data_IF_500000123226
#
_entry.id   IF_500000123226
#
_cell.length_a   1.000
_cell.length_b   1.000
_cell.length_c   1.000
_cell.angle_alpha   90.00
_cell.angle_beta   90.00
_cell.angle_gamma   90.00
#
_symmetry.space_group_name_H-M   'P 1'
#
loop_
_entity.id
_entity.type
_entity.pdbx_description
1 polymer ?
#
# COMPACT_ATOMS: atom_id res chain seq x y z
N UNK A 1 12.96 -21.67 -1.63
CA UNK A 1 12.60 -20.69 -0.83
C UNK A 1 13.69 -19.85 -0.22
N UNK A 2 15.29 -20.89 -0.54
CA UNK A 2 15.80 -19.88 -0.30
C UNK A 2 16.13 -18.18 -0.34
N UNK A 3 15.50 -18.63 -1.60
CA UNK A 3 15.54 -16.95 -2.68
C UNK A 3 14.86 -15.59 -1.98
N UNK A 4 13.47 -16.31 -1.10
CA UNK A 4 12.40 -15.72 -0.72
C UNK A 4 13.10 -14.67 0.49
N UNK A 5 14.57 -15.21 1.52
CA UNK A 5 15.34 -15.08 2.84
C UNK A 5 16.27 -14.23 1.95
N UNK A 6 16.75 -13.85 0.16
CA UNK A 6 17.57 -13.56 0.19
C UNK A 6 17.33 -11.54 0.12
N UNK A 7 16.74 -10.98 -0.09
CA UNK A 7 16.23 -9.75 0.15
C UNK A 7 15.52 -9.66 1.70
N UNK A 8 15.74 -8.84 2.48
CA UNK A 8 14.73 -8.33 3.97
C UNK A 8 13.90 -8.11 3.69
N UNK A 9 13.18 -8.96 4.94
CA UNK A 9 11.37 -8.63 4.74
C UNK A 9 11.08 -6.82 4.31
N UNK A 10 11.67 -6.07 4.68
CA UNK A 10 11.91 -4.54 4.53
C UNK A 10 11.37 -4.60 2.81
N UNK A 11 12.41 -4.63 1.98
CA UNK A 11 12.22 -5.03 0.64
C UNK A 11 11.56 -5.42 0.13
N UNK A 12 11.01 -6.90 0.52
CA UNK A 12 9.52 -7.17 0.33
C UNK A 12 8.71 -6.33 0.14
N UNK A 13 8.50 -5.67 1.73
CA UNK A 13 7.47 -4.62 2.03
C UNK A 13 7.65 -3.76 1.06
N UNK A 14 8.65 -2.95 0.62
CA UNK A 14 8.24 -1.92 -0.04
C UNK A 14 8.07 -2.41 -1.52
N UNK A 15 8.74 -3.37 -1.67
CA UNK A 15 7.81 -3.72 -3.10
C UNK A 15 6.41 -3.87 -3.62
N UNK A 16 6.11 -4.66 -2.13
CA UNK A 16 4.71 -4.99 -2.21
C UNK A 16 3.88 -3.27 -2.18
N UNK A 17 4.29 -2.37 -1.32
CA UNK A 17 3.53 -1.46 -1.44
C UNK A 17 3.36 -0.15 -2.96
N UNK A 18 4.59 -0.63 -3.35
CA UNK A 18 4.73 -0.19 -4.89
C UNK A 18 3.88 -0.72 -5.95
N UNK A 19 3.59 -1.78 -5.43
CA UNK A 19 2.52 -2.51 -6.50
C UNK A 19 1.21 -2.33 -6.05
N UNK A 20 1.05 -1.90 -4.84
CA UNK A 20 -0.21 -1.23 -4.35
C UNK A 20 -0.30 0.16 -4.56
N UNK A 21 0.59 0.99 -4.98
CA UNK A 21 0.37 2.43 -5.11
C UNK A 21 0.12 2.45 -6.34
N UNK A 22 1.15 1.60 -7.52
CA UNK A 22 0.38 1.62 -8.92
C UNK A 22 -0.77 1.04 -9.03
N UNK A 23 -1.43 -0.26 -8.44
CA UNK A 23 -2.81 -0.69 -8.19
C UNK A 23 -3.95 1.07 -7.78
N UNK A 24 -3.19 1.40 -6.78
CA UNK A 24 -4.61 2.49 -6.29
C UNK A 24 -4.15 3.73 -7.58
N UNK A 25 -3.05 4.22 -8.31
CA UNK A 25 -2.98 5.05 -9.65
C UNK A 25 -3.78 4.49 -10.62
N UNK A 26 -3.99 3.13 -10.89
CA UNK A 26 -4.34 2.64 -12.08
C UNK A 26 -6.09 2.36 -12.01
N UNK A 27 -6.56 2.25 -10.26
CA UNK A 27 -7.79 2.39 -9.95
C UNK A 27 -8.66 3.68 -10.32
N UNK A 28 -7.51 5.23 -9.47
CA UNK A 28 -8.17 6.03 -9.86
C UNK A 28 -8.26 6.28 -11.41
N UNK A 29 -7.36 5.58 -12.08
CA UNK A 29 -7.34 6.20 -13.72
C UNK A 29 -8.94 4.97 -14.25
N UNK A 30 -9.65 4.25 -13.66
CA UNK A 30 -10.60 3.79 -14.09
C UNK A 30 -11.86 4.10 -13.35
N UNK A 31 -11.47 4.97 -11.97
CA UNK A 31 -12.87 6.02 -11.89
C UNK A 31 -13.16 6.85 -12.75
N UNK A 32 -12.07 7.49 -13.01
CA UNK A 32 -12.60 8.42 -14.47
C UNK A 32 -12.64 7.73 -15.48
N UNK A 33 -12.28 6.47 -16.60
CA UNK A 33 -12.56 6.18 -17.49
C UNK A 33 -12.93 4.80 -17.29
N UNK A 34 -13.88 4.27 -17.08
CA UNK A 34 -13.99 2.58 -16.37
C UNK A 34 -13.59 1.72 -17.94
N UNK A 35 -13.01 0.92 -17.62
CA UNK A 35 -12.57 0.13 -18.84
C UNK A 35 -12.31 -1.42 -17.90
N UNK A 36 -12.60 -2.37 -19.17
CA UNK A 36 -12.29 -3.60 -18.68
C UNK A 36 -10.71 -4.14 -18.54
N UNK A 37 -10.12 -2.94 -19.28
CA UNK A 37 -8.61 -3.48 -19.49
C UNK A 37 -8.07 -2.73 -17.86
N UNK A 38 -8.46 -1.70 -17.35
CA UNK A 38 -7.91 -1.30 -16.47
C UNK A 38 -7.92 -2.17 -14.85
N UNK A 39 -9.96 -2.85 -14.90
CA UNK A 39 -10.04 -4.31 -14.00
C UNK A 39 -9.07 -5.18 -14.49
N UNK A 40 -8.43 -5.92 -15.83
CA UNK A 40 -7.35 -6.98 -15.46
C UNK A 40 -6.34 -6.83 -15.07
N UNK A 41 -5.79 -5.34 -15.30
CA UNK A 41 -4.59 -4.37 -15.02
C UNK A 41 -4.33 -4.04 -13.32
N UNK A 42 -5.43 -3.62 -12.58
CA UNK A 42 -5.77 -3.60 -11.44
C UNK A 42 -5.10 -5.09 -10.47
N UNK A 43 -6.53 -5.96 -11.18
CA UNK A 43 -6.23 -7.42 -10.39
C UNK A 43 -4.58 -8.11 -10.76
N UNK A 44 -4.39 -7.84 -11.90
CA UNK A 44 -2.97 -8.18 -11.80
C UNK A 44 -1.63 -7.51 -11.18
N UNK A 45 -1.92 -6.36 -10.69
CA UNK A 45 -0.92 -5.38 -9.76
C UNK A 45 -1.13 -6.37 -8.52
N UNK A 46 -2.54 -6.04 -7.60
CA UNK A 46 -2.79 -6.41 -6.90
C UNK A 46 -2.53 -7.49 -6.08
N UNK A 47 -2.48 -8.86 -7.35
CA UNK A 47 -1.77 -9.81 -7.25
C UNK A 47 -0.39 -9.96 -7.39
N UNK A 48 0.55 -9.40 -7.69
CA UNK A 48 1.96 -9.09 -7.64
C UNK A 48 2.30 -8.80 -6.04
N UNK A 49 1.44 -7.36 -5.94
CA UNK A 49 1.58 -6.88 -4.50
C UNK A 49 1.04 -7.75 -2.94
N UNK A 50 0.36 -8.54 -3.53
CA UNK A 50 0.53 -9.77 -2.66
C UNK A 50 1.56 -10.84 -2.60
N UNK A 51 2.05 -11.08 -4.16
CA UNK A 51 3.28 -12.12 -3.90
C UNK A 51 4.56 -11.68 -3.02
N UNK A 52 4.32 -10.50 -3.26
CA UNK A 52 5.77 -9.71 -2.54
C UNK A 52 5.49 -9.75 -0.80
N UNK A 53 4.39 -9.88 -0.73
CA UNK A 53 3.88 -9.28 0.51
C UNK A 53 3.97 -10.74 1.45
N UNK A 54 3.76 -11.45 0.70
CA UNK A 54 3.91 -13.22 1.61
C UNK A 54 5.51 -13.36 1.63
N UNK A 55 6.61 -13.64 0.99
CA UNK A 55 8.04 -13.46 1.71
C UNK A 55 8.20 -12.49 2.83
N UNK A 56 7.74 -11.16 2.94
CA UNK A 56 7.52 -10.30 4.05
C UNK A 56 6.90 -10.85 5.57
N UNK A 57 5.86 -11.37 5.30
CA UNK A 57 4.78 -12.18 6.39
C UNK A 57 5.86 -13.37 6.80
N UNK A 58 6.54 -13.98 5.91
CA UNK A 58 6.73 -15.35 5.96
C UNK A 58 8.07 -15.54 7.04
N UNK A 59 9.01 -14.06 6.70
CA UNK A 59 10.56 -13.99 7.39
C UNK A 59 9.98 -13.63 8.93
N UNK A 60 8.95 -12.12 9.10
CA UNK A 60 8.94 -11.67 10.39
C UNK A 60 7.75 -12.23 11.54
N UNK A 61 6.64 -13.65 10.77
CA UNK A 61 6.19 -14.08 11.27
C UNK A 61 5.08 -13.32 12.54
N UNK A 62 4.61 -11.81 12.19
CA UNK A 62 4.03 -10.76 12.75
C UNK A 62 3.28 -10.52 11.89
N UNK A 63 1.89 -10.74 11.88
CA UNK A 63 1.21 -10.20 10.90
C UNK A 63 0.57 -8.34 11.51
N UNK A 64 0.68 -7.84 12.82
CA UNK A 64 0.12 -6.84 13.12
C UNK A 64 1.18 -6.28 12.89
N UNK A 65 2.53 -6.16 13.66
CA UNK A 65 3.57 -5.24 12.62
C UNK A 65 3.86 -4.64 11.47
N UNK A 66 3.84 -5.99 10.88
CA UNK A 66 4.30 -6.25 9.16
C UNK A 66 2.86 -5.36 8.47
N UNK A 67 2.14 -6.05 8.83
CA UNK A 67 0.84 -5.16 8.80
C UNK A 67 0.51 -4.04 8.97
N UNK A 68 1.07 -3.63 10.07
CA UNK A 68 0.85 -1.82 10.36
C UNK A 68 1.91 -0.90 9.28
N UNK A 69 2.89 -1.94 9.50
CA UNK A 69 4.73 -0.92 8.56
C UNK A 69 3.69 -0.58 7.57
N UNK A 70 2.98 -1.87 6.42
CA UNK A 70 2.78 -1.88 5.00
C UNK A 70 1.60 -1.32 5.05
N UNK A 71 0.63 -1.29 6.31
CA UNK A 71 -0.67 -0.24 6.19
C UNK A 71 0.18 1.44 6.31
N UNK A 72 1.25 1.89 7.05
CA UNK A 72 1.65 3.13 6.95
C UNK A 72 2.01 3.55 5.28
N UNK A 73 2.62 2.46 4.97
CA UNK A 73 3.62 3.01 3.64
C UNK A 73 1.80 3.05 2.14
N UNK A 74 0.99 1.98 2.42
CA UNK A 74 -0.06 2.41 1.68
C UNK A 74 -0.79 3.18 1.35
N UNK A 75 -0.90 3.83 3.03
CA UNK A 75 -1.66 4.97 3.36
C UNK A 75 -1.06 6.33 2.87
N UNK A 76 -0.03 6.35 2.71
CA UNK A 76 1.37 7.50 2.73
C UNK A 76 0.83 7.58 0.93
N UNK A 77 1.01 6.28 0.28
CA UNK A 77 0.87 6.06 -1.04
C UNK A 77 -0.23 6.50 -1.83
N UNK A 78 -1.27 5.98 -1.13
CA UNK A 78 -2.90 6.60 -1.48
C UNK A 78 -2.74 8.00 -1.45
N UNK A 79 -2.59 8.64 -0.41
CA UNK A 79 -2.84 10.12 0.11
C UNK A 79 -1.77 11.03 -1.09
N UNK A 80 -0.47 9.95 -1.56
CA UNK A 80 0.21 10.96 -2.55
C UNK A 80 -0.25 11.36 -4.01
N UNK A 81 -0.86 9.86 -3.71
CA UNK A 81 -1.37 9.98 -5.27
C UNK A 81 -2.80 10.58 -5.43
N UNK A 82 -3.43 10.40 -4.47
CA UNK A 82 -5.08 11.31 -4.54
C UNK A 82 -4.29 12.77 -4.70
N UNK A 83 -3.66 13.53 -3.55
CA UNK A 83 -3.50 14.47 -3.74
C UNK A 83 -2.38 15.11 -4.62
N UNK A 84 -1.50 14.87 -4.46
CA UNK A 84 -0.20 15.36 -5.44
C UNK A 84 -0.27 15.27 -6.95
N UNK A 85 -0.37 13.80 -7.19
CA UNK A 85 -0.93 13.43 -8.74
C UNK A 85 -2.04 13.93 -9.30
N UNK A 86 -3.04 13.32 -8.69
CA UNK A 86 -4.22 14.06 -9.51
C UNK A 86 -5.02 15.07 -8.79
N UNK A 87 -4.56 15.61 -7.91
CA UNK A 87 -4.67 17.33 -7.46
C UNK A 87 -6.44 16.85 -6.76
N UNK A 88 -6.44 15.98 -5.39
CA UNK A 88 -7.47 15.92 -5.09
C UNK A 88 -7.06 16.78 -4.08
N UNK A 89 -8.19 18.03 -3.18
CA UNK A 89 -8.57 18.78 -2.72
C UNK A 89 -8.98 18.09 -0.99
N UNK A 90 -8.78 18.36 -0.06
CA UNK A 90 -8.60 17.22 1.17
C UNK A 90 -9.06 18.84 1.81
N UNK A 91 -10.52 18.61 2.73
CA UNK A 91 -10.94 19.30 3.82
C UNK A 91 -10.38 19.54 5.18
N UNK A 92 -10.43 20.61 6.09
CA UNK A 92 -9.55 20.37 7.24
C UNK A 92 -10.08 19.12 8.01
N UNK A 93 -11.66 18.62 8.09
CA UNK A 93 -11.58 16.97 8.81
C UNK A 93 -10.92 15.93 8.51
N UNK A 94 -10.82 16.11 7.44
CA UNK A 94 -10.16 15.00 6.05
C UNK A 94 -8.75 14.96 6.35
N UNK A 95 -8.73 15.99 6.50
CA UNK A 95 -6.43 16.15 6.87
C UNK A 95 -6.67 15.60 8.66
N UNK A 96 -7.36 16.08 9.62
CA UNK A 96 -7.69 15.67 10.67
C UNK A 96 -7.13 14.19 11.21
N UNK A 97 -8.18 13.40 10.13
CA UNK A 97 -9.06 12.43 10.23
C UNK A 97 -7.78 11.51 9.51
N UNK A 98 -6.67 11.91 8.47
CA UNK A 98 -5.74 11.52 8.27
C UNK A 98 -4.77 11.11 8.69
N UNK A 99 -4.48 12.36 10.01
CA UNK A 99 -3.44 12.69 10.85
C UNK A 99 -3.39 11.50 11.76
N UNK A 100 -4.48 11.43 12.46
CA UNK A 100 -5.01 9.92 13.25
C UNK A 100 -4.92 8.75 12.98
N UNK A 101 -5.41 8.51 11.60
CA UNK A 101 -5.10 7.51 10.88
C UNK A 101 -3.90 6.97 11.02
N UNK A 102 -2.84 7.72 10.45
CA UNK A 102 -1.17 7.76 10.70
C UNK A 102 -0.39 7.50 11.93
N UNK A 103 -1.29 7.95 12.82
CA UNK A 103 -0.49 7.88 14.07
C UNK A 103 -1.11 6.66 14.80
N UNK A 104 -2.56 5.90 14.81
CA UNK A 104 -3.21 5.06 15.16
C UNK A 104 -2.18 3.54 14.48
N UNK A 105 -1.62 4.42 13.15
CA UNK A 105 -1.31 2.47 12.29
C UNK A 105 0.57 2.64 13.26
N UNK A 106 1.04 4.04 13.63
CA UNK A 106 2.36 4.15 14.03
C UNK A 106 2.33 3.58 15.15
N UNK A 107 1.66 3.92 16.07
CA UNK A 107 1.70 3.49 17.25
C UNK A 107 1.21 2.08 17.55
N UNK A 108 0.57 1.05 16.60
CA UNK A 108 0.21 -0.30 16.37
C UNK A 108 1.87 -0.89 16.42
N UNK A 109 2.77 -0.37 15.54
CA UNK A 109 3.92 -1.34 14.46
C UNK A 109 5.03 -0.72 15.94
N UNK A 110 5.02 -0.06 16.83
CA UNK A 110 5.80 0.37 18.13
C UNK A 110 5.48 -0.64 19.12
N UNK A 111 4.21 -1.13 19.16
CA UNK A 111 3.73 -2.00 20.12
C UNK A 111 4.71 -3.46 19.54
#
# INVERSE_FOLDING_TARGET
>A
MKFLFFFPYIAWLILSALFFAFGEYLSKKFALAPSFSYVALIVGIYALGTLAWLPAILQKNQLSIVGAIWSVMSLLATVVIGVAIFGEHLNTLAIIGLVLGFLSILLLSLA
#
